data_IF_271661351932
#
_entry.id   IF_271661351932
#
_cell.length_a   1.000
_cell.length_b   1.000
_cell.length_c   1.000
_cell.angle_alpha   90.00
_cell.angle_beta   90.00
_cell.angle_gamma   90.00
#
_symmetry.space_group_name_H-M   'P 1'
#
loop_
_entity.id
_entity.type
_entity.pdbx_description
1 polymer ?
#
# COMPACT_ATOMS: atom_id res chain seq x y z
N UNK A 1 16.41 -2.61 -17.27
CA UNK A 1 16.45 -2.42 -16.10
C UNK A 1 15.08 -2.32 -15.14
N UNK A 2 15.27 -2.66 -13.76
CA UNK A 2 14.36 -2.71 -12.82
C UNK A 2 13.55 -1.35 -12.72
N UNK A 3 11.89 -1.42 -12.51
CA UNK A 3 11.69 -0.52 -12.38
C UNK A 3 11.47 -0.58 -11.02
N UNK A 4 11.04 0.62 -9.66
CA UNK A 4 9.94 0.85 -8.89
C UNK A 4 8.81 -0.14 -8.94
N UNK A 5 8.28 -0.20 -10.27
CA UNK A 5 7.09 -1.43 -10.28
C UNK A 5 7.53 -2.64 -9.71
N UNK A 6 8.16 -2.86 -11.03
CA UNK A 6 8.44 -4.33 -11.04
C UNK A 6 9.43 -4.77 -9.72
N UNK A 7 10.39 -4.25 -8.98
CA UNK A 7 10.68 -4.34 -7.74
C UNK A 7 9.94 -4.29 -6.42
N UNK A 8 9.05 -3.73 -6.78
CA UNK A 8 7.65 -3.57 -5.59
C UNK A 8 6.50 -5.37 -5.64
N UNK A 9 6.14 -5.48 -7.16
CA UNK A 9 5.54 -6.74 -7.48
C UNK A 9 6.51 -8.34 -6.95
N UNK A 10 8.07 -7.72 -7.15
CA UNK A 10 8.54 -8.57 -6.42
C UNK A 10 8.54 -9.32 -4.96
N UNK A 11 8.90 -7.75 -4.43
CA UNK A 11 9.11 -7.62 -2.72
C UNK A 11 7.34 -8.28 -2.41
N UNK A 12 6.70 -7.53 -2.92
CA UNK A 12 5.01 -8.69 -2.05
C UNK A 12 4.61 -9.97 -2.81
N UNK A 13 5.42 -10.50 -3.67
CA UNK A 13 5.61 -11.79 -4.28
C UNK A 13 5.75 -12.68 -2.85
N UNK A 14 7.13 -12.64 -2.93
CA UNK A 14 8.35 -12.90 -1.67
C UNK A 14 7.71 -13.04 -0.58
N UNK A 15 6.84 -12.52 -0.11
CA UNK A 15 6.19 -11.98 1.27
C UNK A 15 4.72 -12.90 0.90
N UNK A 16 4.34 -13.33 0.23
CA UNK A 16 2.78 -13.86 0.09
C UNK A 16 1.50 -12.97 -0.22
N UNK A 17 2.12 -11.84 -0.64
CA UNK A 17 1.09 -10.78 -0.48
C UNK A 17 0.67 -10.65 -2.22
N UNK A 18 0.10 -12.03 -2.80
CA UNK A 18 -0.22 -12.01 -4.01
C UNK A 18 -1.58 -11.65 -4.21
N UNK A 19 -2.72 -11.35 -3.05
CA UNK A 19 -4.09 -11.11 -3.55
C UNK A 19 -3.92 -9.44 -2.90
N UNK A 20 -4.62 -8.18 -3.77
CA UNK A 20 -4.95 -7.36 -3.78
C UNK A 20 -6.07 -6.98 -4.06
N UNK A 21 -6.57 -6.36 -2.60
CA UNK A 21 -8.07 -6.16 -2.33
C UNK A 21 -7.68 -4.02 -2.76
N UNK A 22 -8.66 -3.69 -3.27
CA UNK A 22 -9.14 -2.17 -4.02
C UNK A 22 -10.05 -1.87 -4.56
N UNK A 23 -10.59 -0.42 -4.98
CA UNK A 23 -11.25 -0.10 -5.36
C UNK A 23 -10.37 0.98 -5.90
N UNK A 24 -9.59 1.04 -7.41
CA UNK A 24 -8.46 1.69 -7.72
C UNK A 24 -9.36 2.96 -8.48
N UNK A 25 -8.74 4.09 -8.33
CA UNK A 25 -8.83 5.43 -9.69
C UNK A 25 -7.94 5.58 -10.41
N UNK A 26 -7.47 6.86 -10.78
CA UNK A 26 -6.71 6.79 -12.15
C UNK A 26 -5.08 6.95 -11.16
N UNK A 27 -4.67 7.15 -9.80
CA UNK A 27 -4.04 7.43 -9.40
C UNK A 27 -2.91 5.70 -9.22
N UNK A 28 -3.92 4.86 -8.89
CA UNK A 28 -3.32 3.26 -8.92
C UNK A 28 -2.91 2.88 -10.09
N UNK A 29 -3.76 3.20 -11.30
CA UNK A 29 -3.47 2.95 -12.95
C UNK A 29 -1.87 2.48 -13.28
N UNK A 30 -0.77 3.17 -12.57
CA UNK A 30 0.66 2.64 -13.24
C UNK A 30 1.05 1.48 -12.08
N UNK A 31 0.32 1.69 -10.81
CA UNK A 31 0.54 0.57 -10.14
C UNK A 31 0.08 -1.03 -10.66
N UNK A 32 -0.99 -0.88 -11.09
CA UNK A 32 -2.29 -1.83 -12.04
C UNK A 32 -1.41 -2.15 -13.43
N UNK A 33 -0.44 -1.45 -13.75
CA UNK A 33 -0.32 -1.71 -14.99
C UNK A 33 0.46 -3.09 -15.35
N UNK A 34 0.06 -3.83 -16.43
CA UNK A 34 0.95 -4.89 -16.32
C UNK A 34 0.95 -5.95 -15.65
N UNK A 35 -0.47 -5.75 -14.86
CA UNK A 35 -0.79 -6.56 -13.57
C UNK A 35 -0.19 -8.66 -13.81
N UNK A 36 1.00 -8.68 -12.52
CA UNK A 36 1.37 -10.01 -12.67
C UNK A 36 -0.21 -10.82 -12.63
N UNK A 37 0.40 -12.63 -14.00
CA UNK A 37 -0.96 -13.47 -13.99
C UNK A 37 -0.81 -14.35 -12.72
N UNK A 38 0.15 -13.58 -11.61
CA UNK A 38 0.28 -14.75 -10.71
C UNK A 38 -0.35 -13.76 -9.42
N UNK A 39 -0.92 -12.29 -9.27
CA UNK A 39 -1.59 -12.23 -8.83
C UNK A 39 -3.38 -12.25 -8.41
N UNK A 40 -3.69 -11.54 -7.80
CA UNK A 40 -5.44 -11.71 -7.69
C UNK A 40 -5.80 -10.21 -7.58
N UNK A 41 -6.59 -9.99 -8.11
CA UNK A 41 -7.41 -8.45 -7.73
C UNK A 41 -8.77 -8.89 -7.24
N UNK A 42 -9.11 -8.48 -5.62
CA UNK A 42 -10.29 -8.29 -5.27
C UNK A 42 -10.74 -7.07 -5.42
N UNK A 43 -12.02 -6.91 -6.31
CA UNK A 43 -12.20 -5.28 -6.54
C UNK A 43 -13.75 -4.97 -5.54
N UNK A 44 -13.44 -4.13 -4.93
CA UNK A 44 -14.81 -3.60 -3.77
C UNK A 44 -15.12 -2.42 -4.60
N UNK A 45 -16.62 -2.78 -4.44
CA UNK A 45 -17.22 -1.28 -4.58
C UNK A 45 -17.13 -0.08 -4.27
N UNK A 46 -17.19 0.06 -2.65
CA UNK A 46 -16.43 0.67 -1.72
C UNK A 46 -15.41 0.46 -0.62
N UNK A 47 -14.61 1.18 -0.51
CA UNK A 47 -13.13 1.10 0.36
C UNK A 47 -12.89 0.56 1.73
N UNK A 48 -14.48 0.89 2.37
CA UNK A 48 -14.63 0.36 3.55
C UNK A 48 -15.26 -0.93 3.22
N UNK A 49 -15.38 -1.45 2.15
CA UNK A 49 -15.84 -2.87 1.97
C UNK A 49 -14.40 -3.66 1.65
N UNK A 50 -13.50 -2.76 0.98
CA UNK A 50 -12.48 -3.33 0.70
C UNK A 50 -11.62 -3.46 1.40
N UNK A 51 -11.23 -2.39 3.05
CA UNK A 51 -10.30 -2.59 3.76
C UNK A 51 -11.70 -3.88 4.70
N UNK A 52 -12.36 -3.90 5.22
CA UNK A 52 -13.55 -5.23 5.71
C UNK A 52 -12.86 -6.48 5.18
N UNK A 53 -12.96 -6.42 3.70
CA UNK A 53 -12.27 -8.11 3.15
C UNK A 53 -11.13 -8.42 3.31
N UNK A 54 -10.27 -7.61 3.41
CA UNK A 54 -8.74 -7.31 3.90
C UNK A 54 -8.49 -8.01 5.53
N UNK A 55 -9.51 -7.27 6.14
CA UNK A 55 -9.34 -7.28 7.75
C UNK A 55 -9.86 -8.93 7.98
N UNK A 56 -10.80 -9.44 6.99
CA UNK A 56 -11.46 -10.52 7.50
C UNK A 56 -10.43 -12.06 6.81
N UNK A 57 -9.17 -11.40 5.39
CA UNK A 57 -8.71 -12.46 5.17
C UNK A 57 -7.74 -12.43 6.09
N UNK A 58 -6.90 -11.33 6.67
CA UNK A 58 -5.80 -11.39 7.48
C UNK A 58 -6.10 -12.43 8.64
N UNK A 59 -7.09 -11.90 9.36
CA UNK A 59 -7.68 -12.62 10.51
C UNK A 59 -7.99 -14.08 10.26
N UNK A 60 -8.23 -14.53 9.43
CA UNK A 60 -8.82 -16.44 8.84
C UNK A 60 -7.34 -16.70 8.25
N UNK A 61 -6.52 -15.86 7.72
CA UNK A 61 -5.11 -16.45 7.16
C UNK A 61 -4.29 -16.49 8.09
N UNK A 62 -4.03 -15.70 8.96
CA UNK A 62 -3.46 -15.02 9.79
C UNK A 62 -2.09 -14.29 8.80
N UNK A 63 -1.94 -14.24 8.19
CA UNK A 63 -0.92 -13.77 6.88
C UNK A 63 -1.19 -12.06 6.79
N UNK A 64 -0.38 -11.34 6.70
CA UNK A 64 -0.74 -10.20 6.20
C UNK A 64 -1.31 -9.64 4.95
N UNK A 65 -2.56 -8.80 4.87
CA UNK A 65 -3.47 -8.42 3.72
C UNK A 65 -2.75 -7.46 2.85
N UNK A 66 -3.01 -7.31 1.40
CA UNK A 66 -2.38 -6.13 1.03
C UNK A 66 -3.72 -5.39 0.29
N UNK A 67 -4.10 -3.90 0.45
CA UNK A 67 -4.34 -3.17 -0.07
C UNK A 67 -4.26 -1.94 -0.25
N UNK A 68 -4.94 -2.05 -1.73
CA UNK A 68 -4.85 -0.89 -2.85
C UNK A 68 -5.82 0.34 -2.59
N UNK A 69 -5.72 1.75 -2.05
CA UNK A 69 -6.74 2.40 -2.08
C UNK A 69 -6.92 3.81 -3.03
N UNK A 70 -8.10 4.69 -2.97
CA UNK A 70 -7.82 5.48 -4.29
C UNK A 70 -7.36 6.92 -3.51
N UNK A 71 -6.20 7.18 -3.69
CA UNK A 71 -5.81 8.69 -2.84
C UNK A 71 -6.49 9.18 -1.70
N UNK A 72 -6.70 10.10 -0.90
CA UNK A 72 -7.08 10.86 0.03
C UNK A 72 -8.86 10.11 -0.10
N UNK A 73 -9.65 10.14 -1.08
CA UNK A 73 -10.86 9.78 -0.68
C UNK A 73 -11.28 8.67 -0.35
N UNK A 74 -10.58 7.76 -1.13
CA UNK A 74 -10.64 6.04 -0.74
C UNK A 74 -10.05 6.06 0.87
N UNK A 75 -8.77 6.59 1.26
CA UNK A 75 -8.50 6.69 2.43
C UNK A 75 -9.58 6.66 3.69
N UNK A 76 -10.23 7.78 3.20
CA UNK A 76 -10.97 8.59 3.75
C UNK A 76 -12.61 7.62 4.36
N UNK A 77 -13.31 6.81 2.91
CA UNK A 77 -14.06 6.11 2.88
C UNK A 77 -13.64 4.72 3.72
N UNK A 78 -12.51 4.18 3.33
CA UNK A 78 -12.00 2.79 4.53
C UNK A 78 -11.91 3.17 5.91
N UNK A 79 -11.60 4.23 6.57
CA UNK A 79 -11.28 4.54 7.94
C UNK A 79 -12.36 3.71 9.09
N UNK A 80 -13.62 3.90 8.64
CA UNK A 80 -14.55 3.07 9.63
C UNK A 80 -13.96 1.36 9.26
N UNK A 81 -13.77 0.84 8.61
CA UNK A 81 -13.48 -0.65 8.66
C UNK A 81 -12.04 -1.10 9.53
N UNK A 82 -10.73 0.69 8.85
CA UNK A 82 -9.97 0.28 9.48
C UNK A 82 -10.18 0.60 10.92
N UNK A 83 -10.96 0.81 11.77
CA UNK A 83 -11.55 1.33 13.14
C UNK A 83 -11.13 -0.60 13.47
N UNK A 84 -11.77 -1.21 13.10
CA UNK A 84 -12.16 -2.67 13.24
C UNK A 84 -10.89 -3.69 12.84
N UNK A 85 -9.56 -3.23 11.49
CA UNK A 85 -8.55 -4.09 11.73
C UNK A 85 -7.49 -3.40 12.85
N UNK A 86 -7.54 -2.04 13.44
CA UNK A 86 -7.28 -1.89 14.47
C UNK A 86 -6.91 -2.53 15.49
N UNK A 87 -8.41 -2.44 15.73
CA UNK A 87 -8.90 -3.49 17.53
C UNK A 87 -8.64 -4.35 17.31
N UNK A 88 -8.61 -5.42 16.34
CA UNK A 88 -8.61 -6.89 15.79
C UNK A 88 -7.00 -6.49 15.05
N UNK A 89 -6.08 -6.09 15.46
CA UNK A 89 -4.41 -6.14 14.91
C UNK A 89 -4.49 -6.69 14.00
N UNK A 90 -5.47 -6.48 13.08
CA UNK A 90 -5.06 -7.05 11.77
C UNK A 90 -3.43 -6.45 10.91
N UNK A 91 -2.81 -7.20 10.48
CA UNK A 91 -1.69 -6.96 9.40
C UNK A 91 -1.72 -6.27 8.39
N UNK A 92 -2.37 -5.33 8.24
CA UNK A 92 -2.52 -4.84 6.74
C UNK A 92 -1.73 -3.65 6.63
N UNK A 93 -1.21 -4.30 5.04
CA UNK A 93 -0.61 -3.25 4.32
C UNK A 93 -1.22 -2.70 3.29
N UNK A 94 -1.59 -1.20 3.44
CA UNK A 94 -2.42 -0.44 2.61
C UNK A 94 -1.17 0.19 2.27
N UNK A 95 -1.55 0.51 0.59
CA UNK A 95 -0.90 1.87 0.00
C UNK A 95 -2.27 2.34 -0.57
N UNK A 96 -1.89 3.88 -0.99
CA UNK A 96 -2.67 5.00 -1.19
C UNK A 96 -2.20 5.47 -2.31
N UNK A 97 -2.84 5.78 -3.44
CA UNK A 97 -2.41 6.84 -4.76
C UNK A 97 -1.91 8.06 -4.26
N UNK A 98 -0.91 8.87 -4.62
CA UNK A 98 -0.33 10.17 -4.52
C UNK A 98 -0.44 10.99 -6.28
N UNK A 99 -1.06 11.95 -5.96
CA UNK A 99 -0.77 12.80 -7.27
C UNK A 99 0.72 12.57 -7.68
N UNK A 100 1.16 13.21 -8.71
CA UNK A 100 2.98 13.15 -9.14
C UNK A 100 3.71 14.40 -8.15
N UNK A 101 4.81 13.77 -7.84
CA UNK A 101 5.76 14.57 -6.48
C UNK A 101 5.74 16.10 -7.44
N UNK A 102 5.72 16.78 -8.51
CA UNK A 102 5.77 17.93 -8.60
C UNK A 102 4.43 18.83 -8.68
N UNK A 103 3.59 18.10 -8.09
CA UNK A 103 2.06 18.60 -8.13
C UNK A 103 1.17 18.40 -6.77
N UNK A 104 2.06 17.65 -5.88
CA UNK A 104 1.73 17.58 -4.46
C UNK A 104 1.89 19.15 -3.42
N UNK A 105 3.00 19.85 -3.74
CA UNK A 105 2.99 20.74 -3.02
C UNK A 105 2.78 22.07 -3.68
N UNK A 106 2.00 22.03 -4.62
CA UNK A 106 0.48 22.98 -5.21
C UNK A 106 -1.12 22.36 -4.90
N UNK A 107 -0.92 21.71 -4.58
CA UNK A 107 -2.07 20.79 -3.80
C UNK A 107 -3.46 20.50 -4.72
N UNK A 108 -2.95 20.42 -6.04
CA UNK A 108 -3.90 19.87 -7.55
C UNK A 108 -5.17 18.98 -6.57
N UNK A 109 -6.20 19.05 -7.35
CA UNK A 109 -6.68 18.04 -7.29
C UNK A 109 -6.09 16.52 -7.43
N UNK A 110 -6.93 15.51 -6.52
CA UNK A 110 -6.45 13.92 -6.31
C UNK A 110 -4.79 14.36 -5.72
N UNK A 111 -4.26 15.50 -5.21
CA UNK A 111 -3.24 15.90 -3.78
C UNK A 111 -3.56 15.10 -2.54
N UNK A 112 -3.23 14.57 -1.62
CA UNK A 112 -3.19 14.07 -0.43
C UNK A 112 -2.28 14.86 0.57
N UNK A 113 -2.56 16.11 0.91
CA UNK A 113 -1.98 17.03 1.80
C UNK A 113 -1.70 15.97 3.21
N UNK A 114 -0.63 16.13 3.67
CA UNK A 114 -0.18 15.45 4.80
C UNK A 114 -0.40 13.79 4.57
N UNK A 115 -0.38 13.06 3.76
CA UNK A 115 -0.85 11.60 3.33
C UNK A 115 -1.00 11.23 4.55
N UNK A 116 0.77 10.99 5.40
CA UNK A 116 1.15 10.27 6.42
C UNK A 116 -0.06 10.31 7.48
N UNK A 117 -0.50 11.43 7.60
CA UNK A 117 -1.47 12.00 9.12
C UNK A 117 -2.76 11.36 8.77
N UNK A 118 -3.00 10.87 7.46
CA UNK A 118 -4.95 11.19 7.14
C UNK A 118 -5.18 9.44 7.83
N UNK A 119 -4.54 8.55 7.81
CA UNK A 119 -4.87 7.20 8.25
C UNK A 119 -4.78 6.79 10.11
N UNK A 120 -4.06 8.34 10.60
CA UNK A 120 -3.77 8.36 12.03
C UNK A 120 -5.16 8.51 12.80
N UNK A 121 -5.33 7.80 13.96
CA UNK A 121 -4.38 6.96 14.94
C UNK A 121 -4.55 5.69 14.79
N UNK A 122 -5.01 5.21 13.77
CA UNK A 122 -5.80 3.90 13.14
C UNK A 122 -4.71 3.05 12.18
N UNK A 123 -3.43 3.63 12.28
CA UNK A 123 -2.68 2.89 11.93
C UNK A 123 -0.99 2.78 12.42
N UNK A 124 -0.52 1.73 12.75
CA UNK A 124 0.78 1.83 13.63
C UNK A 124 1.62 2.90 13.21
N UNK A 125 2.29 2.73 11.90
CA UNK A 125 3.02 3.35 11.14
C UNK A 125 2.69 3.75 9.63
N UNK A 126 3.06 4.93 8.99
CA UNK A 126 2.56 5.59 7.92
C UNK A 126 3.98 6.19 7.58
N UNK A 127 3.98 6.31 6.16
CA UNK A 127 4.80 6.86 5.48
C UNK A 127 4.58 7.47 3.96
N UNK A 128 5.11 8.81 3.42
CA UNK A 128 5.41 9.10 1.96
C UNK A 128 6.45 8.80 1.40
N UNK A 129 7.39 7.95 0.41
CA UNK A 129 8.60 8.15 0.70
C UNK A 129 9.15 9.39 -0.05
N UNK A 130 10.46 9.36 0.38
CA UNK A 130 10.65 10.93 -0.08
C UNK A 130 11.46 11.17 -1.78
N UNK A 131 11.35 9.66 -2.04
CA UNK A 131 11.68 9.95 -3.43
C UNK A 131 11.33 8.34 -4.35
N UNK A 132 11.28 7.97 -5.49
CA UNK A 132 10.71 6.77 -6.29
C UNK A 132 11.59 5.66 -6.04
N UNK A 133 12.91 5.65 -6.09
CA UNK A 133 14.12 4.69 -4.96
C UNK A 133 13.62 4.70 -3.81
N UNK A 134 12.56 5.11 -2.64
CA UNK A 134 12.51 4.68 -1.61
C UNK A 134 11.68 3.60 -1.39
N UNK A 135 10.36 3.81 -2.12
CA UNK A 135 9.58 3.22 -2.44
C UNK A 135 9.80 1.22 -1.79
N UNK A 136 10.16 0.92 -2.50
CA UNK A 136 10.84 -0.60 -2.52
C UNK A 136 11.07 -0.94 -0.90
N UNK A 137 11.95 -0.10 -0.44
CA UNK A 137 12.75 -0.24 0.86
C UNK A 137 11.37 0.30 2.20
N UNK A 138 10.20 1.42 1.59
CA UNK A 138 9.21 1.54 2.39
C UNK A 138 8.56 0.74 2.26
N UNK A 139 8.04 0.14 1.11
CA UNK A 139 7.08 -1.45 1.02
C UNK A 139 7.79 -2.56 1.98
N UNK A 140 9.06 -2.57 1.78
CA UNK A 140 9.59 -4.30 2.88
C UNK A 140 9.37 -3.42 4.10
N UNK A 141 9.60 -2.34 4.76
CA UNK A 141 9.58 -1.98 5.83
C UNK A 141 7.79 -1.96 6.37
N UNK A 142 7.23 -1.68 5.22
CA UNK A 142 5.78 -1.42 5.86
C UNK A 142 5.33 -2.97 6.21
N UNK A 143 5.61 -4.08 5.38
CA UNK A 143 5.04 -5.62 5.52
C UNK A 143 6.11 -6.48 6.83
N UNK A 144 7.03 -5.95 7.49
CA UNK A 144 7.52 -5.78 8.11
C UNK A 144 6.98 -4.97 9.66
N UNK A 145 6.58 -3.98 9.39
CA UNK A 145 6.27 -3.45 10.67
C UNK A 145 4.55 -3.96 10.93
N UNK A 146 3.66 -3.91 9.64
CA UNK A 146 1.86 -4.65 9.65
C UNK A 146 2.54 -5.90 10.18
N UNK A 147 3.39 -7.23 10.26
CA UNK A 147 3.41 -8.17 11.13
C UNK A 147 3.90 -8.57 12.04
N UNK A 148 5.07 -7.60 12.43
CA UNK A 148 5.55 -7.68 13.98
C UNK A 148 5.05 -7.48 14.97
N UNK A 149 4.55 -7.88 16.33
CA UNK A 149 3.92 -7.56 17.14
C UNK A 149 4.18 -6.05 17.97
N UNK A 150 3.26 -5.86 18.60
CA UNK A 150 0.98 -5.74 18.17
C UNK A 150 1.21 -5.81 16.92
N UNK A 151 0.84 -6.52 16.35
CA UNK A 151 0.15 -6.51 14.63
C UNK A 151 -0.85 -5.57 14.45
N UNK A 152 -0.28 -4.47 13.53
CA UNK A 152 -1.66 -3.73 13.26
C UNK A 152 -1.36 -3.12 11.76
N UNK A 153 -3.16 -2.00 10.99
CA UNK A 153 -2.83 -1.84 9.97
C UNK A 153 -1.19 -1.07 9.77
N UNK A 154 -0.54 -0.58 8.66
CA UNK A 154 -0.08 -0.02 8.11
C UNK A 154 -0.39 1.20 6.81
N UNK A 155 0.07 1.85 6.51
CA UNK A 155 -0.12 3.22 5.43
C UNK A 155 0.89 3.26 4.73
N UNK A 156 0.77 3.50 3.53
CA UNK A 156 2.20 4.11 2.22
C UNK A 156 0.93 4.86 1.35
N UNK A 157 1.85 6.41 1.27
CA UNK A 157 1.11 7.22 0.23
C UNK A 157 2.14 7.06 -0.92
N UNK A 158 1.74 7.16 -2.45
CA UNK A 158 2.74 6.30 -3.29
C UNK A 158 2.82 7.28 -4.83
N UNK A 159 3.46 8.33 -4.73
CA UNK A 159 3.28 9.15 -6.12
C UNK A 159 3.27 7.88 -7.16
N UNK A 160 1.62 8.22 -8.08
CA UNK A 160 1.80 7.29 -9.03
C UNK A 160 2.89 7.43 -10.64
N UNK A 161 3.85 8.69 -10.37
CA UNK A 161 4.48 8.73 -11.20
C UNK A 161 6.39 8.10 -10.78
N UNK A 162 6.15 7.59 -9.47
CA UNK A 162 7.02 6.52 -8.69
C UNK A 162 7.24 5.39 -9.66
N UNK A 163 6.22 5.02 -9.78
CA UNK A 163 5.85 3.16 -10.21
C UNK A 163 7.05 3.16 -11.74
N UNK A 164 6.74 4.24 -12.36
CA UNK A 164 8.00 4.01 -13.74
C UNK A 164 9.08 4.26 -13.64
N UNK A 165 9.87 4.92 -12.22
CA UNK A 165 11.27 5.59 -12.07
C UNK A 165 12.16 4.01 -12.08
N UNK A 166 13.23 3.91 -12.50
CA UNK A 166 14.08 3.16 -11.77
C UNK A 166 14.61 2.60 -10.51
N UNK A 167 14.46 1.36 -10.53
CA UNK A 167 14.54 0.98 -9.30
C UNK A 167 16.26 0.79 -8.43
N UNK A 168 16.31 1.46 -7.25
CA UNK A 168 17.47 1.63 -6.64
C UNK A 168 18.40 0.09 -7.02
N UNK A 169 19.78 0.24 -7.36
CA UNK A 169 20.82 -0.53 -7.14
C UNK A 169 20.66 -1.78 -5.82
N UNK A 170 20.27 -3.31 -6.00
CA UNK A 170 20.55 -3.81 -4.86
C UNK A 170 19.02 -3.99 -3.94
N UNK A 171 18.20 -3.63 -5.17
CA UNK A 171 16.81 -3.79 -4.73
C UNK A 171 16.36 -5.34 -4.29
N UNK A 172 17.17 -6.30 -4.57
CA UNK A 172 16.96 -7.93 -4.48
C UNK A 172 17.22 -7.81 -2.96
N UNK A 173 17.89 -7.47 -2.04
CA UNK A 173 18.05 -8.37 -1.14
C UNK A 173 17.01 -7.19 0.10
N UNK A 174 16.07 -6.79 -1.00
CA UNK A 174 14.95 -6.18 -0.05
C UNK A 174 13.75 -7.14 0.18
N UNK A 175 13.51 -8.19 -0.99
CA UNK A 175 13.04 -8.94 -1.35
C UNK A 175 13.30 -10.51 -0.47
N UNK A 176 14.92 -10.13 -0.28
CA UNK A 176 14.90 -11.49 0.42
C UNK A 176 15.09 -11.47 1.58
N UNK A 177 14.47 -10.73 2.52
CA UNK A 177 14.24 -10.23 4.08
C UNK A 177 13.22 -11.03 4.44
N UNK A 178 13.17 -12.14 5.19
CA UNK A 178 11.85 -13.14 6.22
C UNK A 178 11.29 -11.97 7.56
N UNK A 179 10.25 -12.26 7.23
CA UNK A 179 9.70 -11.33 8.73
C UNK A 179 9.32 -12.44 9.55
#
# INVERSE_FOLDING_TARGET
MKTVHSASYEILRRHGLTTVFGNPGSNELPFLKDFPEDFRYILGLHEGAVVGMADGFALASGCPAFVNLHAAAGTGNGMGALTNAWYSHSPLVITAGQQVRSMIGVEAMLANVDAGQLPKPLVKWSHEPACAQDVPRALSQAIQTASLPPRAPVYLSIPYDDWAQPAPAGVEHLAARQV
#
